data_IF_093214174627
#
_entry.id   IF_093214174627
#
_cell.length_a   1.000
_cell.length_b   1.000
_cell.length_c   1.000
_cell.angle_alpha   90.00
_cell.angle_beta   90.00
_cell.angle_gamma   90.00
#
_symmetry.space_group_name_H-M   'P 1'
#
loop_
_entity.id
_entity.type
_entity.pdbx_description
1 polymer ?
#
# COMPACT_ATOMS: atom_id res chain seq x y z
N UNK A 1 -33.00 -12.71 -13.77
CA UNK A 1 -32.35 -11.75 -12.79
C UNK A 1 -31.11 -12.67 -12.12
N UNK A 2 -29.95 -11.14 -12.12
CA UNK A 2 -28.53 -11.40 -11.86
C UNK A 2 -28.69 -10.90 -10.80
N UNK A 3 -28.33 -12.01 -9.68
CA UNK A 3 -27.88 -11.71 -8.23
C UNK A 3 -26.41 -11.95 -8.22
N UNK A 4 -25.80 -10.85 -7.12
CA UNK A 4 -24.47 -10.57 -7.25
C UNK A 4 -24.58 -10.40 -5.02
N UNK A 5 -23.70 -11.60 -4.96
CA UNK A 5 -23.68 -11.22 -3.00
C UNK A 5 -22.20 -10.52 -3.11
N UNK A 6 -22.39 -9.76 -2.42
CA UNK A 6 -20.86 -8.94 -1.53
C UNK A 6 -20.33 -9.21 -0.43
N UNK A 7 -19.08 -9.46 -0.24
CA UNK A 7 -18.71 -9.87 0.63
C UNK A 7 -19.11 -9.38 1.65
N UNK A 8 -19.23 -9.30 3.28
CA UNK A 8 -19.86 -9.05 4.19
C UNK A 8 -18.15 -8.35 5.24
N UNK A 9 -17.07 -8.11 4.64
CA UNK A 9 -16.05 -7.62 4.61
C UNK A 9 -15.66 -6.01 4.37
N UNK A 10 -17.01 -6.17 3.72
CA UNK A 10 -17.18 -4.21 3.24
C UNK A 10 -17.82 -3.73 3.83
N UNK A 11 -18.34 -4.18 4.98
CA UNK A 11 -18.86 -3.05 6.24
C UNK A 11 -18.20 -3.76 7.51
N UNK A 12 -18.19 -2.84 8.37
CA UNK A 12 -17.80 -2.94 9.71
C UNK A 12 -18.66 -3.06 10.12
N UNK A 13 -18.51 -3.26 12.33
CA UNK A 13 -19.26 -3.84 13.12
C UNK A 13 -20.63 -3.30 13.15
N UNK A 14 -20.66 -1.89 12.49
CA UNK A 14 -22.05 -1.21 12.74
C UNK A 14 -22.91 -1.50 11.59
N UNK A 15 -22.60 -2.06 10.70
CA UNK A 15 -23.52 -2.62 9.36
C UNK A 15 -22.99 -1.36 8.06
N UNK A 16 -21.67 -0.56 7.76
CA UNK A 16 -21.64 0.71 7.07
C UNK A 16 -20.21 0.27 5.95
N UNK A 17 -20.12 0.65 5.31
CA UNK A 17 -18.78 1.05 4.18
C UNK A 17 -18.05 1.64 4.98
N UNK A 18 -17.10 1.61 5.47
CA UNK A 18 -15.76 1.90 5.73
C UNK A 18 -14.59 2.43 4.10
N UNK A 19 -15.09 1.98 3.50
CA UNK A 19 -14.18 2.20 1.82
C UNK A 19 -14.67 3.19 0.98
N UNK A 20 -15.84 4.30 2.18
CA UNK A 20 -16.16 5.61 1.35
C UNK A 20 -16.98 4.87 -0.03
N UNK A 21 -17.01 5.85 -1.21
CA UNK A 21 -18.00 4.93 -2.27
C UNK A 21 -17.63 3.95 -3.04
N UNK A 22 -17.98 2.91 -3.26
CA UNK A 22 -17.44 1.44 -3.64
C UNK A 22 -18.12 1.43 -4.89
N UNK A 23 -19.11 2.75 -5.49
CA UNK A 23 -19.52 2.81 -6.51
C UNK A 23 -21.29 1.79 -6.71
N UNK A 24 -21.53 1.34 -5.43
CA UNK A 24 -22.94 0.35 -5.27
C UNK A 24 -24.01 0.92 -6.46
N UNK A 25 -24.11 2.14 -5.81
CA UNK A 25 -24.97 2.56 -7.06
C UNK A 25 -25.16 2.53 -8.69
N UNK A 26 -24.20 2.40 -9.11
CA UNK A 26 -24.06 1.40 -10.27
C UNK A 26 -24.68 0.18 -10.49
N UNK A 27 -24.44 -0.56 -9.35
CA UNK A 27 -25.84 -2.12 -9.45
C UNK A 27 -27.34 -1.50 -9.18
N UNK A 28 -27.40 -1.01 -8.08
CA UNK A 28 -28.66 -0.16 -8.25
C UNK A 28 -29.36 0.15 -9.63
N UNK A 29 -28.40 0.77 -9.96
CA UNK A 29 -29.19 1.52 -11.57
C UNK A 29 -29.02 0.49 -13.05
N UNK A 30 -28.34 -0.53 -12.63
CA UNK A 30 -28.55 -1.41 -13.57
C UNK A 30 -29.74 -2.51 -13.69
N UNK A 31 -30.69 -2.26 -15.13
CA UNK A 31 -31.49 -3.17 -14.74
C UNK A 31 -31.87 -4.71 -14.67
N UNK A 32 -32.30 -5.73 -13.93
CA UNK A 32 -32.59 -6.91 -13.96
C UNK A 32 -31.38 -7.54 -12.74
N UNK A 33 -30.38 -6.51 -12.28
CA UNK A 33 -29.27 -6.82 -10.89
C UNK A 33 -30.06 -6.89 -9.83
N UNK A 34 -30.36 -8.08 -8.78
CA UNK A 34 -29.93 -7.91 -7.51
C UNK A 34 -29.15 -7.91 -6.65
N UNK A 35 -28.57 -7.27 -5.70
CA UNK A 35 -27.54 -8.09 -4.92
C UNK A 35 -27.40 -7.58 -3.22
N UNK A 36 -26.80 -7.93 -2.73
CA UNK A 36 -27.04 -8.36 -1.11
C UNK A 36 -25.43 -8.64 -0.68
N UNK A 37 -25.19 -7.95 0.58
CA UNK A 37 -24.04 -8.21 1.59
C UNK A 37 -24.91 -9.82 2.16
N UNK A 38 -23.49 -10.67 2.11
CA UNK A 38 -23.54 -12.47 2.39
C UNK A 38 -23.50 -11.93 4.09
N UNK A 39 -24.83 -12.77 4.55
CA UNK A 39 -25.22 -13.00 6.03
C UNK A 39 -24.08 -13.16 7.02
N UNK A 40 -23.15 -13.62 6.92
CA UNK A 40 -21.67 -13.67 7.16
C UNK A 40 -20.38 -13.49 6.94
N UNK A 41 -19.42 -13.31 7.81
CA UNK A 41 -18.12 -12.80 7.53
C UNK A 41 -17.35 -14.26 7.64
N UNK A 42 -17.06 -14.52 6.53
CA UNK A 42 -16.25 -15.96 6.16
C UNK A 42 -14.74 -15.23 6.03
N UNK A 43 -13.74 -16.56 6.53
CA UNK A 43 -12.39 -16.27 5.77
C UNK A 43 -12.18 -16.58 4.02
N UNK A 44 -12.82 -18.06 4.10
CA UNK A 44 -12.89 -18.15 2.61
C UNK A 44 -14.59 -19.03 2.21
N UNK A 45 -15.17 -18.44 1.05
CA UNK A 45 -16.39 -19.05 0.45
C UNK A 45 -16.46 -20.22 -0.03
N UNK A 46 -17.57 -20.85 0.51
CA UNK A 46 -17.89 -22.29 0.44
C UNK A 46 -18.78 -22.64 -1.17
N UNK A 47 -18.60 -23.65 -1.68
CA UNK A 47 -19.82 -23.93 -2.67
C UNK A 47 -21.36 -23.64 -2.47
N UNK A 48 -21.85 -23.14 -1.33
CA UNK A 48 -23.09 -23.12 -0.99
C UNK A 48 -23.22 -21.15 -0.59
N UNK A 49 -21.89 -20.62 -0.17
CA UNK A 49 -22.41 -19.56 -0.99
C UNK A 49 -22.46 -19.00 -2.55
N UNK A 50 -21.19 -19.77 -3.11
CA UNK A 50 -21.28 -19.79 -4.55
C UNK A 50 -22.49 -19.95 -5.65
N UNK A 51 -23.12 -20.91 -5.16
CA UNK A 51 -24.23 -21.65 -5.76
C UNK A 51 -25.78 -20.75 -5.53
N UNK A 52 -25.54 -19.58 -4.56
CA UNK A 52 -26.62 -18.76 -4.34
C UNK A 52 -26.81 -17.75 -5.21
N UNK A 53 -25.55 -16.86 -6.12
CA UNK A 53 -25.52 -15.65 -6.64
C UNK A 53 -24.86 -15.77 -8.18
N UNK A 54 -24.77 -15.30 -9.00
CA UNK A 54 -24.79 -15.12 -10.64
C UNK A 54 -22.96 -14.81 -10.58
N UNK A 55 -23.14 -13.36 -9.54
CA UNK A 55 -21.71 -12.82 -9.46
C UNK A 55 -21.42 -12.55 -8.17
N UNK A 56 -19.83 -12.45 -7.91
CA UNK A 56 -19.14 -12.56 -6.38
C UNK A 56 -18.63 -10.88 -6.65
N UNK A 57 -19.01 -9.78 -5.44
CA UNK A 57 -17.86 -9.03 -4.81
C UNK A 57 -17.23 -9.83 -3.95
N UNK A 58 -15.81 -9.66 -3.99
CA UNK A 58 -15.28 -10.72 -2.97
C UNK A 58 -13.95 -9.41 -2.69
N UNK A 59 -13.69 -9.00 -1.17
CA UNK A 59 -12.57 -7.66 -0.81
C UNK A 59 -11.69 -9.03 -0.40
N UNK A 60 -11.64 -9.41 0.57
CA UNK A 60 -10.67 -10.27 1.25
C UNK A 60 -10.51 -12.05 1.35
N UNK A 61 -12.15 -12.61 1.50
CA UNK A 61 -12.12 -13.99 1.44
C UNK A 61 -11.78 -14.40 0.45
N UNK A 62 -11.24 -15.82 0.54
CA UNK A 62 -10.65 -16.69 -0.13
C UNK A 62 -11.69 -17.35 -0.89
N UNK A 63 -11.33 -17.62 -2.40
CA UNK A 63 -11.89 -18.52 -3.83
C UNK A 63 -11.14 -19.52 -3.40
N UNK A 64 -11.61 -20.65 -3.47
CA UNK A 64 -10.57 -21.70 -3.79
C UNK A 64 -11.27 -22.48 -4.70
N UNK A 65 -10.76 -24.39 -5.26
CA UNK A 65 -11.12 -24.81 -6.01
C UNK A 65 -12.28 -25.23 -5.38
N UNK A 66 -12.38 -25.50 -4.00
CA UNK A 66 -13.62 -26.10 -3.30
C UNK A 66 -14.62 -25.11 -3.28
N UNK A 67 -14.44 -23.89 -3.26
CA UNK A 67 -16.01 -22.82 -3.65
C UNK A 67 -16.21 -22.89 -4.62
N UNK A 68 -15.65 -23.59 -6.05
CA UNK A 68 -16.24 -23.36 -7.07
C UNK A 68 -16.46 -24.57 -8.01
N UNK A 69 -16.13 -25.65 -7.10
CA UNK A 69 -16.65 -27.00 -7.31
C UNK A 69 -17.90 -26.98 -7.66
N UNK A 70 -18.65 -27.74 -8.50
CA UNK A 70 -19.51 -27.94 -9.22
C UNK A 70 -20.97 -27.00 -8.98
N UNK A 71 -20.08 -25.76 -9.57
CA UNK A 71 -21.54 -24.45 -9.47
C UNK A 71 -21.57 -23.87 -11.03
N UNK A 72 -22.60 -23.94 -11.36
CA UNK A 72 -22.88 -24.19 -12.60
C UNK A 72 -24.14 -22.77 -13.21
N UNK A 73 -23.97 -22.03 -11.59
CA UNK A 73 -24.41 -20.37 -11.89
C UNK A 73 -23.88 -19.20 -11.87
N UNK A 74 -22.20 -19.69 -10.66
CA UNK A 74 -21.46 -18.25 -10.57
C UNK A 74 -21.06 -18.28 -12.27
N UNK A 75 -20.92 -17.06 -12.50
CA UNK A 75 -20.30 -16.73 -13.94
C UNK A 75 -18.87 -15.66 -13.59
N UNK A 76 -18.83 -15.14 -12.76
CA UNK A 76 -17.87 -14.00 -12.26
C UNK A 76 -17.64 -13.76 -10.33
N UNK A 77 -16.19 -13.69 -10.61
CA UNK A 77 -15.34 -13.26 -9.27
C UNK A 77 -15.17 -11.67 -9.73
N UNK A 78 -15.44 -10.96 -9.04
CA UNK A 78 -14.80 -9.42 -9.41
C UNK A 78 -14.23 -9.35 -8.02
N UNK A 79 -12.64 -9.58 -7.68
CA UNK A 79 -12.30 -8.99 -6.86
C UNK A 79 -11.48 -7.77 -6.48
N UNK A 80 -11.90 -6.63 -5.38
CA UNK A 80 -11.84 -5.76 -5.00
C UNK A 80 -10.42 -5.34 -4.61
N UNK A 81 -9.65 -4.81 -5.53
CA UNK A 81 -8.22 -4.71 -5.31
C UNK A 81 -7.47 -5.40 -6.85
N UNK A 82 -6.03 -5.25 -6.02
CA UNK A 82 -5.00 -5.31 -7.52
C UNK A 82 -4.55 -7.11 -7.29
N UNK A 83 -4.12 -7.52 -6.00
CA UNK A 83 -3.91 -8.77 -5.85
C UNK A 83 -4.64 -9.62 -5.93
N UNK A 84 -4.71 -11.14 -6.05
CA UNK A 84 -5.48 -12.28 -6.32
C UNK A 84 -5.03 -13.22 -5.45
N UNK A 85 -4.17 -13.46 -5.25
CA UNK A 85 -3.66 -14.90 -4.54
C UNK A 85 -4.56 -14.88 -3.75
N UNK A 86 -5.68 -14.66 -3.48
CA UNK A 86 -6.59 -15.20 -2.45
C UNK A 86 -7.88 -15.99 -3.11
N UNK A 87 -7.12 -16.17 -4.58
CA UNK A 87 -8.35 -16.84 -5.37
C UNK A 87 -7.55 -17.63 -6.53
N UNK A 88 -7.95 -19.25 -6.25
CA UNK A 88 -7.47 -20.36 -7.31
C UNK A 88 -8.32 -19.84 -8.35
N UNK A 89 -7.18 -19.65 -9.30
CA UNK A 89 -7.69 -18.64 -11.16
C UNK A 89 -7.29 -19.99 -11.54
N UNK A 90 -7.20 -21.24 -11.26
CA UNK A 90 -6.81 -21.99 -12.69
C UNK A 90 -8.32 -22.93 -11.98
N UNK A 91 -9.02 -22.83 -11.00
CA UNK A 91 -10.25 -23.75 -10.43
C UNK A 91 -11.62 -22.44 -11.44
N UNK A 92 -11.28 -20.98 -11.43
CA UNK A 92 -12.35 -20.73 -11.67
C UNK A 92 -11.76 -20.73 -13.79
N UNK A 93 -11.03 -20.79 -14.33
CA UNK A 93 -10.67 -21.32 -15.68
C UNK A 93 -11.53 -22.58 -15.85
N UNK A 94 -10.92 -23.69 -15.31
CA UNK A 94 -12.08 -24.97 -15.05
C UNK A 94 -13.69 -25.06 -14.73
N UNK A 95 -13.76 -23.96 -14.27
CA UNK A 95 -15.46 -23.95 -13.38
C UNK A 95 -16.14 -23.02 -14.89
N UNK A 96 -15.36 -22.53 -15.53
CA UNK A 96 -15.79 -21.14 -16.42
C UNK A 96 -16.27 -20.21 -16.14
N UNK A 97 -15.60 -19.81 -14.54
CA UNK A 97 -15.84 -18.61 -13.77
C UNK A 97 -15.15 -17.23 -14.45
N UNK A 98 -15.11 -16.50 -14.68
CA UNK A 98 -14.39 -14.92 -14.85
C UNK A 98 -14.01 -14.47 -13.57
N UNK A 99 -12.91 -14.16 -13.75
CA UNK A 99 -12.03 -13.35 -12.42
C UNK A 99 -11.89 -12.02 -12.91
N UNK A 100 -11.88 -11.18 -12.16
CA UNK A 100 -11.75 -9.64 -12.40
C UNK A 100 -11.07 -8.93 -11.01
N UNK A 101 -10.53 -7.71 -12.07
CA UNK A 101 -9.61 -7.10 -10.45
C UNK A 101 -9.36 -5.61 -10.88
N UNK A 102 -8.97 -4.81 -9.76
CA UNK A 102 -9.25 -3.57 -10.54
C UNK A 102 -7.59 -2.66 -10.52
N UNK A 103 -6.79 -3.11 -11.27
CA UNK A 103 -5.44 -2.51 -11.70
C UNK A 103 -5.03 -1.16 -11.27
N UNK A 104 -6.14 -0.47 -12.20
CA UNK A 104 -5.67 0.99 -12.05
C UNK A 104 -6.04 1.75 -11.05
N UNK A 105 -6.43 0.61 -9.74
CA UNK A 105 -7.47 1.62 -8.86
C UNK A 105 -5.99 2.15 -7.49
N UNK A 106 -5.09 1.51 -7.75
CA UNK A 106 -3.77 2.01 -6.42
C UNK A 106 -2.36 2.40 -7.22
N UNK A 107 -2.66 2.43 -8.60
CA UNK A 107 -1.27 2.46 -9.35
C UNK A 107 -0.70 3.42 -8.62
N UNK A 108 -1.58 5.52 -8.78
CA UNK A 108 -0.87 6.75 -8.46
C UNK A 108 -0.94 6.51 -6.97
N UNK A 109 -2.14 5.62 -6.28
CA UNK A 109 -1.67 6.35 -4.96
C UNK A 109 -0.19 5.27 -4.45
N UNK A 110 -0.29 4.39 -4.74
CA UNK A 110 1.26 3.59 -4.70
C UNK A 110 2.02 4.16 -4.86
N UNK A 111 2.72 4.42 -6.24
CA UNK A 111 3.49 5.25 -6.82
C UNK A 111 3.96 6.48 -5.74
N UNK A 112 2.87 7.12 -5.67
CA UNK A 112 3.03 8.60 -4.33
C UNK A 112 3.89 8.10 -3.39
N UNK A 113 3.45 7.27 -2.84
CA UNK A 113 3.72 6.38 -1.28
C UNK A 113 4.88 5.72 -1.66
N UNK A 114 5.73 5.52 -2.69
CA UNK A 114 7.06 4.81 -3.17
C UNK A 114 7.71 6.09 -3.25
N UNK A 115 8.02 7.01 -3.56
CA UNK A 115 8.28 8.39 -4.00
C UNK A 115 8.46 9.25 -2.32
N UNK A 116 7.55 9.23 -1.54
CA UNK A 116 7.45 9.63 -0.36
C UNK A 116 8.63 8.49 0.35
N UNK A 117 8.27 7.43 0.03
CA UNK A 117 9.28 6.84 1.39
C UNK A 117 10.63 6.78 0.97
N UNK A 118 11.14 7.05 -0.54
CA UNK A 118 12.27 7.45 -0.82
C UNK A 118 13.20 8.69 -0.34
N UNK A 119 12.07 9.53 -0.59
CA UNK A 119 12.22 10.89 0.42
C UNK A 119 12.20 11.18 1.56
N UNK A 120 11.42 10.23 2.27
CA UNK A 120 11.61 10.45 4.19
C UNK A 120 12.33 9.58 4.48
N UNK A 121 12.94 8.67 3.88
CA UNK A 121 14.71 7.52 4.15
C UNK A 121 15.84 8.44 3.92
N UNK A 122 16.06 9.23 2.88
CA UNK A 122 16.76 9.63 2.30
C UNK A 122 16.80 11.10 2.84
N UNK A 123 15.88 11.85 3.75
CA UNK A 123 16.14 13.07 4.16
C UNK A 123 16.07 12.68 5.81
N UNK A 124 16.00 11.29 6.48
CA UNK A 124 15.80 10.91 7.85
C UNK A 124 14.76 12.14 8.25
N UNK A 125 13.70 11.87 7.37
CA UNK A 125 12.57 13.17 7.86
C UNK A 125 11.63 12.56 9.08
N UNK A 126 11.69 11.24 9.62
CA UNK A 126 11.15 11.23 10.96
C UNK A 126 11.76 11.62 12.23
N UNK A 127 13.32 11.18 11.56
CA UNK A 127 14.58 11.94 13.00
C UNK A 127 14.69 13.04 13.06
N UNK A 128 14.25 13.90 11.81
CA UNK A 128 14.86 15.30 11.88
C UNK A 128 12.96 15.73 12.39
N UNK A 129 11.83 15.57 12.54
CA UNK A 129 10.73 16.01 12.73
C UNK A 129 10.51 15.67 14.02
N UNK A 130 11.12 14.73 14.65
CA UNK A 130 11.05 14.72 16.12
C UNK A 130 12.01 15.86 16.94
N UNK A 131 13.29 15.56 16.26
CA UNK A 131 14.12 16.53 16.80
C UNK A 131 13.96 18.28 16.61
N UNK A 132 13.28 18.70 15.68
CA UNK A 132 12.52 19.76 15.54
C UNK A 132 11.42 20.00 16.85
N UNK A 133 10.51 18.98 16.93
CA UNK A 133 9.31 19.36 17.45
C UNK A 133 9.71 19.13 19.08
N UNK A 134 11.47 18.38 19.24
CA UNK A 134 12.38 18.49 20.51
C UNK A 134 12.82 19.94 20.76
N UNK A 135 12.86 20.72 20.01
CA UNK A 135 13.74 22.09 20.12
C UNK A 135 15.76 21.56 19.73
N UNK A 136 15.62 20.49 18.98
CA UNK A 136 16.99 19.74 19.42
C UNK A 136 17.37 19.61 18.17
N UNK A 137 17.29 20.74 17.22
CA UNK A 137 18.06 21.38 15.79
C UNK A 137 19.49 21.21 15.72
N UNK A 138 19.94 22.06 16.89
CA UNK A 138 21.48 22.42 16.56
C UNK A 138 22.28 21.26 17.21
N UNK A 139 21.72 20.41 17.79
CA UNK A 139 22.82 19.09 18.59
C UNK A 139 22.38 17.95 17.34
N UNK A 140 21.84 18.11 16.34
CA UNK A 140 22.28 17.27 15.33
C UNK A 140 22.79 17.79 14.44
N UNK A 141 23.26 19.38 13.95
CA UNK A 141 23.72 19.37 12.61
C UNK A 141 25.30 19.33 13.10
N UNK A 142 25.53 19.35 15.02
CA UNK A 142 27.02 19.20 15.39
C UNK A 142 27.47 18.24 15.17
N UNK A 143 26.65 16.92 14.97
CA UNK A 143 26.84 15.89 14.01
C UNK A 143 27.55 15.70 12.20
N UNK A 144 27.78 16.52 12.12
CA UNK A 144 27.70 16.75 10.60
C UNK A 144 28.51 17.75 10.61
N UNK A 145 29.84 17.81 10.36
CA UNK A 145 30.99 18.41 10.15
C UNK A 145 30.79 19.87 10.11
N UNK A 146 30.93 21.04 11.07
CA UNK A 146 30.24 22.70 11.04
C UNK A 146 31.88 23.00 9.93
N UNK A 147 31.15 23.98 9.39
CA UNK A 147 32.63 24.87 8.87
C UNK A 147 32.67 25.25 9.35
N UNK A 148 32.24 25.85 10.66
CA UNK A 148 33.11 26.55 11.82
C UNK A 148 33.92 25.42 12.60
N UNK A 149 33.62 24.44 12.61
CA UNK A 149 34.51 23.27 12.91
C UNK A 149 35.77 23.18 12.45
N UNK A 150 35.31 23.01 11.11
CA UNK A 150 36.76 22.67 10.04
C UNK A 150 37.39 24.28 9.86
N UNK A 151 36.59 25.35 10.44
CA UNK A 151 37.46 26.98 10.54
C UNK A 151 38.70 27.03 11.45
N UNK A 152 37.72 26.45 12.66
CA UNK A 152 38.42 26.20 14.53
C UNK A 152 40.05 25.76 14.26
N UNK A 153 39.77 24.46 13.35
CA UNK A 153 41.17 23.58 13.65
C UNK A 153 41.86 24.51 12.28
N UNK A 154 41.51 24.66 11.07
CA UNK A 154 42.48 25.47 10.46
C UNK A 154 42.93 26.50 11.16
N UNK A 155 42.21 27.39 11.89
CA UNK A 155 42.67 28.76 12.50
C UNK A 155 43.98 28.21 13.78
N UNK A 156 43.54 27.19 14.09
CA UNK A 156 44.66 26.68 15.09
C UNK A 156 45.54 26.29 14.44
N UNK A 157 45.88 25.52 13.46
CA UNK A 157 47.04 25.47 12.66
C UNK A 157 48.21 26.24 12.20
N UNK A 158 47.03 27.28 11.70
CA UNK A 158 47.59 28.64 11.12
C UNK A 158 48.44 29.37 12.35
N UNK A 159 47.94 29.58 13.62
CA UNK A 159 48.93 30.15 14.52
C UNK A 159 49.91 29.72 15.36
N UNK A 160 50.28 27.83 14.64
CA UNK A 160 51.29 27.27 15.64
C UNK A 160 52.49 27.24 14.26
N UNK A 161 52.44 28.24 13.36
CA UNK A 161 53.32 28.40 11.99
C UNK A 161 53.44 27.60 11.29
N UNK A 162 52.52 26.05 11.05
CA UNK A 162 52.49 24.71 10.14
C UNK A 162 51.63 25.03 9.13
N UNK A 163 51.70 26.33 8.49
CA UNK A 163 50.47 26.54 7.58
C UNK A 163 51.15 26.25 6.52
N UNK A 164 50.98 25.07 5.49
CA UNK A 164 51.27 25.01 4.00
C UNK A 164 49.73 24.55 3.59
N UNK A 165 49.62 25.72 2.40
CA UNK A 165 48.82 25.92 1.58
C UNK A 165 47.75 24.85 0.66
N UNK A 166 48.63 23.92 0.80
CA UNK A 166 48.53 22.49 -0.36
C UNK A 166 47.94 21.30 0.44
N UNK A 167 48.20 21.36 1.27
CA UNK A 167 47.15 20.23 2.37
C UNK A 167 45.73 19.92 2.46
N UNK A 168 45.58 21.27 2.43
CA UNK A 168 44.00 21.49 3.03
C UNK A 168 43.05 21.29 2.02
N UNK A 169 43.39 21.25 0.89
CA UNK A 169 42.48 20.67 -0.30
C UNK A 169 41.85 19.28 -0.62
N UNK A 170 42.47 18.57 0.10
CA UNK A 170 42.77 17.10 0.09
C UNK A 170 41.30 16.69 1.44
N UNK A 171 41.11 17.59 2.66
CA UNK A 171 40.79 17.33 3.71
C UNK A 171 39.48 17.87 3.58
N UNK A 172 38.85 18.45 2.24
CA UNK A 172 37.31 19.34 2.16
C UNK A 172 36.88 18.97 1.35
N UNK A 173 37.82 18.05 0.03
CA UNK A 173 36.98 17.30 -0.96
C UNK A 173 36.96 15.91 -1.09
N UNK A 174 36.80 14.81 0.20
CA UNK A 174 36.42 13.72 0.61
C UNK A 174 37.50 12.78 0.32
N UNK A 175 38.16 11.79 1.31
CA UNK A 175 38.47 10.64 1.48
C UNK A 175 37.13 9.55 1.34
N UNK A 176 36.73 9.32 0.26
CA UNK A 176 35.44 8.75 0.07
C UNK A 176 36.88 7.27 -0.73
N UNK A 177 36.48 6.72 0.53
CA UNK A 177 37.02 5.02 0.50
C UNK A 177 36.15 4.07 0.79
#
# INVERSE_FOLDING_TARGET
MFRIGITRDFLNPQGRIDFGDIGLARLDAAPGVAWEFLPEHVGELTAAHAAQYDGLLVLAPRVMAMTLAGQPRLAIVARFGVGYDNVDTEACTRAGVALTITPDGVRRPVAASVLTFVLALSHKLLIKDRLTRAGLIAAAEERERTTLGAFVQLWRAARKGDYKPASLISCFLGAGG
#
